data_IF_356086323672
#
_entry.id   IF_356086323672
#
_cell.length_a   1.000
_cell.length_b   1.000
_cell.length_c   1.000
_cell.angle_alpha   90.00
_cell.angle_beta   90.00
_cell.angle_gamma   90.00
#
_symmetry.space_group_name_H-M   'P 1'
#
loop_
_entity.id
_entity.type
_entity.pdbx_description
1 polymer ?
#
# COMPACT_ATOMS: atom_id res chain seq x y z
N UNK A 1 5.69 -0.33 21.89
CA UNK A 1 6.15 -0.79 20.87
C UNK A 1 5.69 -2.11 19.90
N UNK A 2 4.48 -1.88 18.65
CA UNK A 2 4.06 -3.38 18.00
C UNK A 2 5.25 -3.13 17.23
N UNK A 3 5.29 -4.79 16.96
CA UNK A 3 6.04 -4.85 15.48
C UNK A 3 5.26 -3.98 14.53
N UNK A 4 4.03 -3.70 14.22
CA UNK A 4 3.50 -2.96 12.59
C UNK A 4 4.37 -1.79 13.01
N UNK A 5 4.18 -0.77 14.12
CA UNK A 5 5.01 0.32 14.50
C UNK A 5 6.09 0.40 13.88
N UNK A 6 7.35 -0.37 14.35
CA UNK A 6 8.84 -0.67 14.08
C UNK A 6 9.18 -0.82 12.43
N UNK A 7 7.97 -1.85 11.75
CA UNK A 7 7.85 -2.09 10.64
C UNK A 7 7.14 -0.56 9.80
N UNK A 8 6.54 -0.07 10.22
CA UNK A 8 6.01 1.90 9.44
C UNK A 8 7.58 2.56 9.94
N UNK A 9 7.90 2.59 11.18
CA UNK A 9 9.44 3.45 11.31
C UNK A 9 10.80 2.88 10.28
N UNK A 10 10.73 1.38 10.30
CA UNK A 10 11.77 1.21 8.52
C UNK A 10 11.57 1.70 7.77
N UNK A 11 10.24 1.76 7.29
CA UNK A 11 10.01 1.89 5.77
C UNK A 11 9.82 3.14 5.18
N UNK A 12 9.15 4.22 6.67
CA UNK A 12 9.55 5.60 6.66
C UNK A 12 10.94 6.39 6.72
N UNK A 13 12.27 5.71 6.49
CA UNK A 13 13.28 5.90 6.44
C UNK A 13 13.72 5.82 4.78
N UNK A 14 13.32 4.57 4.26
CA UNK A 14 13.69 3.93 3.04
C UNK A 14 12.56 4.29 1.98
N UNK A 15 11.49 4.91 2.08
CA UNK A 15 10.72 5.32 1.10
C UNK A 15 11.00 7.08 0.70
N UNK A 16 11.22 7.30 -0.70
CA UNK A 16 10.88 8.69 -0.82
C UNK A 16 9.78 8.85 -1.41
N UNK A 17 9.29 10.14 -1.20
CA UNK A 17 8.22 11.09 -2.57
C UNK A 17 8.29 10.38 -3.81
N UNK A 18 7.16 10.36 -4.82
CA UNK A 18 7.38 10.08 -5.90
C UNK A 18 7.77 8.07 -6.26
N UNK A 19 8.04 7.51 -5.25
CA UNK A 19 7.91 6.36 -5.18
C UNK A 19 6.93 5.11 -5.50
N UNK A 20 7.53 3.96 -5.75
CA UNK A 20 6.55 3.16 -6.09
C UNK A 20 6.40 1.82 -4.97
N UNK A 21 5.17 1.55 -3.78
CA UNK A 21 5.05 0.96 -2.99
C UNK A 21 4.02 -0.02 -2.79
N UNK A 22 4.31 -1.34 -2.11
CA UNK A 22 3.35 -2.31 -2.20
C UNK A 22 3.21 -2.82 -0.96
N UNK A 23 1.80 -2.68 -0.91
CA UNK A 23 0.64 -3.43 0.24
C UNK A 23 0.35 -4.86 -0.04
N UNK A 24 1.07 -5.86 0.34
CA UNK A 24 0.24 -7.29 -0.69
C UNK A 24 -0.40 -7.98 0.11
N UNK A 25 -1.27 -7.49 1.30
CA UNK A 25 -2.09 -7.67 2.64
C UNK A 25 -2.88 -6.41 2.57
N UNK A 26 -3.63 -5.85 2.10
CA UNK A 26 -4.59 -4.40 2.51
C UNK A 26 -5.23 -4.51 3.05
N UNK A 27 -5.93 -5.30 3.12
CA UNK A 27 -7.15 -5.86 4.61
C UNK A 27 -7.79 -4.52 4.77
N UNK A 28 -7.70 -3.87 6.00
CA UNK A 28 -8.55 -2.59 6.53
C UNK A 28 -7.87 -1.89 5.93
N UNK A 29 -6.50 -1.77 5.22
CA UNK A 29 -5.94 -0.42 4.57
C UNK A 29 -5.13 0.81 5.57
N UNK A 30 -4.60 0.05 6.83
CA UNK A 30 -4.05 0.90 7.41
C UNK A 30 -2.66 1.08 6.68
N UNK A 31 -1.66 0.19 6.61
CA UNK A 31 -0.81 -0.09 5.78
C UNK A 31 -0.96 0.36 4.34
N UNK A 32 -1.90 0.48 3.72
CA UNK A 32 -1.80 0.96 2.56
C UNK A 32 -1.87 2.76 2.34
N UNK A 33 -2.77 3.28 3.77
CA UNK A 33 -2.77 4.74 3.70
C UNK A 33 -1.10 4.91 3.95
N UNK A 34 -0.65 4.64 5.11
CA UNK A 34 0.66 4.78 5.61
C UNK A 34 1.40 4.93 4.30
N UNK A 35 1.99 3.68 4.10
CA UNK A 35 2.52 3.82 2.51
C UNK A 35 1.96 4.90 1.68
N UNK A 36 0.79 5.14 1.52
CA UNK A 36 0.29 6.48 0.26
C UNK A 36 0.75 7.75 0.83
N UNK A 37 0.91 8.04 2.42
CA UNK A 37 1.02 8.98 2.67
C UNK A 37 2.84 8.95 2.76
N UNK A 38 3.84 8.21 3.01
CA UNK A 38 5.30 8.10 2.55
C UNK A 38 5.41 8.26 1.19
N UNK A 39 4.87 8.09 0.10
CA UNK A 39 5.39 8.17 -0.97
C UNK A 39 5.06 9.55 -1.74
N UNK A 40 3.93 10.57 -0.79
CA UNK A 40 3.16 11.64 -1.62
C UNK A 40 2.68 11.31 -2.68
N UNK A 41 1.97 12.77 -3.51
CA UNK A 41 1.12 13.02 -4.38
C UNK A 41 1.60 12.53 -5.46
N UNK A 42 3.14 12.25 -6.04
CA UNK A 42 3.52 12.29 -7.19
C UNK A 42 3.82 10.50 -6.99
N UNK A 43 3.76 9.46 -6.01
CA UNK A 43 3.89 8.41 -5.53
C UNK A 43 2.78 7.40 -6.10
N UNK A 44 2.69 5.96 -5.69
CA UNK A 44 2.00 4.83 -6.09
C UNK A 44 2.25 3.87 -5.19
N UNK A 45 0.94 3.44 -4.79
CA UNK A 45 0.48 2.21 -3.77
C UNK A 45 -0.07 1.01 -4.68
N UNK A 46 0.66 0.51 -4.69
CA UNK A 46 -0.08 -1.17 -5.52
C UNK A 46 -0.31 -2.26 -4.55
N UNK A 47 -1.42 -2.26 -4.31
CA UNK A 47 -2.31 -3.16 -3.17
C UNK A 47 -3.24 -4.53 -3.41
N UNK A 48 -2.84 -5.45 -2.60
CA UNK A 48 -3.36 -6.52 -3.08
C UNK A 48 -4.46 -7.44 -2.07
N UNK A 49 -5.27 -7.71 -2.31
CA UNK A 49 -6.26 -8.63 -1.81
C UNK A 49 -6.81 -9.51 -2.55
N UNK A 50 -7.44 -10.61 -1.77
CA UNK A 50 -8.17 -11.61 -2.51
C UNK A 50 -9.91 -11.38 -1.74
N UNK A 51 -10.29 -10.37 -1.39
CA UNK A 51 -11.50 -10.40 -0.86
C UNK A 51 -11.69 -8.71 -1.38
N UNK A 52 -13.13 -8.53 -2.11
CA UNK A 52 -13.50 -7.13 -2.37
C UNK A 52 -13.81 -6.32 -1.32
N UNK A 53 -14.22 -6.65 0.10
CA UNK A 53 -14.24 -5.69 0.83
C UNK A 53 -12.84 -5.58 1.51
N UNK A 54 -11.74 -5.76 1.45
CA UNK A 54 -10.72 -5.26 2.12
C UNK A 54 -10.27 -4.38 0.61
N UNK A 55 -10.73 -4.29 -0.80
CA UNK A 55 -10.12 -3.02 -1.37
C UNK A 55 -11.30 -2.47 -0.93
N UNK A 56 -12.97 -2.31 -0.81
CA UNK A 56 -13.73 -1.20 -0.49
C UNK A 56 -13.70 -0.57 0.98
N UNK A 57 -13.30 -1.07 1.58
CA UNK A 57 -12.68 -0.68 2.90
C UNK A 57 -11.49 0.12 2.81
N UNK A 58 -10.58 -0.29 1.71
CA UNK A 58 -8.99 -0.13 1.57
C UNK A 58 -9.63 1.57 1.08
N UNK A 59 -10.23 1.85 -0.02
CA UNK A 59 -10.37 2.61 -0.74
C UNK A 59 -11.55 3.88 0.24
N UNK A 60 -12.58 3.96 0.95
CA UNK A 60 -12.84 4.18 1.64
C UNK A 60 -12.09 5.10 2.53
N UNK A 61 -10.82 4.43 3.38
CA UNK A 61 -10.13 4.86 3.99
C UNK A 61 -8.96 6.10 3.47
N UNK A 62 -8.71 5.66 2.40
CA UNK A 62 -7.66 7.06 1.24
C UNK A 62 -8.85 7.84 0.71
N UNK A 63 -10.00 7.87 0.75
CA UNK A 63 -10.82 8.68 0.39
C UNK A 63 -10.82 9.72 1.82
N UNK A 64 -11.47 9.07 2.86
CA UNK A 64 -11.30 9.82 4.14
C UNK A 64 -10.63 10.12 4.55
N UNK A 65 -8.98 10.07 4.28
CA UNK A 65 -8.07 10.48 4.67
C UNK A 65 -7.24 11.87 3.47
N UNK A 66 -7.97 11.81 2.49
CA UNK A 66 -7.90 12.98 1.20
C UNK A 66 -7.19 12.34 0.40
N UNK A 67 -6.74 10.97 -0.13
CA UNK A 67 -5.74 10.17 -0.80
C UNK A 67 -6.82 10.54 -2.26
N UNK A 68 -6.11 10.81 -2.90
CA UNK A 68 -6.46 10.38 -4.34
C UNK A 68 -6.99 9.31 -5.30
N UNK A 69 -8.11 8.78 -5.68
CA UNK A 69 -8.17 7.52 -6.12
C UNK A 69 -7.08 6.62 -6.82
N UNK A 70 -6.58 7.28 -7.82
CA UNK A 70 -5.19 7.17 -8.44
C UNK A 70 -4.03 6.64 -8.18
N UNK A 71 -3.74 7.05 -6.64
CA UNK A 71 -2.52 7.00 -6.16
C UNK A 71 -2.75 5.48 -5.48
N UNK A 72 -3.86 5.15 -5.40
CA UNK A 72 -3.73 3.44 -5.16
C UNK A 72 -4.38 2.85 -6.08
N UNK A 73 -3.26 1.67 -6.87
CA UNK A 73 -3.76 0.51 -7.53
C UNK A 73 -4.38 -0.71 -6.77
N UNK A 74 -5.65 -1.10 -6.00
CA UNK A 74 -5.96 -2.02 -5.75
C UNK A 74 -6.43 -3.06 -6.49
N UNK A 75 -5.61 -4.23 -6.38
CA UNK A 75 -6.30 -5.00 -7.58
C UNK A 75 -6.62 -6.88 -6.18
N UNK A 76 -8.24 -7.06 -6.80
CA UNK A 76 -8.37 -7.83 -6.32
C UNK A 76 -7.55 -9.56 -6.63
N UNK A 77 -7.09 -9.49 -6.19
CA UNK A 77 -5.97 -10.41 -6.59
C UNK A 77 -4.90 -11.01 -5.14
N UNK A 78 -4.50 -12.17 -5.11
CA UNK A 78 -3.45 -12.45 -4.12
C UNK A 78 -2.15 -12.19 -4.71
N UNK A 79 -0.98 -11.46 -3.78
CA UNK A 79 0.18 -11.44 -3.56
C UNK A 79 1.00 -11.94 -4.82
N UNK A 80 0.48 -13.35 -4.78
CA UNK A 80 1.63 -13.54 -5.60
C UNK A 80 1.10 -13.83 -7.40
N UNK A 81 1.18 -12.77 -7.67
CA UNK A 81 0.76 -12.36 -8.89
C UNK A 81 1.45 -10.95 -9.18
N UNK A 82 2.50 -10.63 -7.80
CA UNK A 82 3.28 -9.34 -7.91
C UNK A 82 4.07 -9.15 -8.99
N UNK A 83 4.74 -10.24 -9.47
CA UNK A 83 5.80 -10.22 -10.46
C UNK A 83 4.65 -10.16 -12.03
N UNK A 84 3.52 -10.62 -12.49
CA UNK A 84 2.94 -10.06 -13.01
C UNK A 84 2.44 -8.84 -12.88
N UNK A 85 1.73 -8.21 -11.87
CA UNK A 85 0.87 -7.00 -11.89
C UNK A 85 1.71 -5.46 -11.88
N UNK A 86 3.49 -5.90 -11.39
CA UNK A 86 4.23 -5.10 -11.01
C UNK A 86 5.17 -4.64 -12.11
N UNK A 87 5.56 -3.65 -12.71
CA UNK A 87 6.76 -3.20 -13.49
C UNK A 87 7.39 -2.37 -12.68
N UNK A 88 9.00 -2.48 -13.21
CA UNK A 88 10.21 -1.56 -12.27
C UNK A 88 10.46 -1.59 -10.86
N UNK A 89 10.80 -0.35 -10.54
CA UNK A 89 11.66 -0.88 -9.23
C UNK A 89 10.74 -0.67 -8.24
N UNK A 90 10.77 -0.92 -6.77
CA UNK A 90 9.59 -0.79 -5.61
C UNK A 90 10.38 -0.40 -4.52
N UNK A 91 10.32 0.58 -4.02
CA UNK A 91 11.30 0.85 -2.41
C UNK A 91 10.91 0.48 -1.55
N UNK A 92 9.63 -0.30 -1.40
CA UNK A 92 9.21 -1.17 0.23
C UNK A 92 8.02 -2.34 -0.31
N UNK A 93 8.17 -2.88 0.10
CA UNK A 93 7.01 -4.00 0.20
C UNK A 93 6.59 -4.45 1.61
N UNK A 94 5.03 -4.25 1.79
CA UNK A 94 4.51 -4.69 3.46
C UNK A 94 3.76 -5.87 3.32
N UNK A 95 4.33 -7.01 4.41
CA UNK A 95 2.80 -7.66 4.69
C UNK A 95 2.47 -8.14 5.79
N UNK A 96 1.57 -8.06 5.95
CA UNK A 96 0.58 -8.14 7.05
C UNK A 96 -0.61 -9.71 7.53
N UNK A 97 -0.16 -10.48 8.32
CA UNK A 97 -1.00 -11.90 8.11
C UNK A 97 -1.58 -11.91 9.45
#
# INVERSE_FOLDING_TARGET
MRVTERAHEMVRVVVQPGETVIDATIGNGHDTLFLARCVGSGGLVIGFDVQKDALEATRRRLVEAGIEEERARLLLEGHQRLEAEVEGPVAAVMFNL
#
